data_IF_551367786551
#
_entry.id   IF_551367786551
#
_cell.length_a   1.000
_cell.length_b   1.000
_cell.length_c   1.000
_cell.angle_alpha   90.00
_cell.angle_beta   90.00
_cell.angle_gamma   90.00
#
_symmetry.space_group_name_H-M   'P 1'
#
loop_
_entity.id
_entity.type
_entity.pdbx_description
1 polymer ?
#
# COMPACT_ATOMS: atom_id res chain seq x y z
N UNK A 1 -53.59 -9.88 19.65
CA UNK A 1 -52.39 -10.14 19.44
C UNK A 1 -51.92 -8.46 19.11
N UNK A 2 -50.44 -8.32 19.87
CA UNK A 2 -49.63 -7.40 19.35
C UNK A 2 -48.24 -7.37 19.96
N UNK A 3 -46.67 -7.40 19.40
CA UNK A 3 -45.83 -8.15 20.09
C UNK A 3 -44.97 -6.96 20.65
N UNK A 4 -44.50 -8.30 21.89
CA UNK A 4 -43.30 -6.94 22.95
C UNK A 4 -42.08 -7.04 21.95
N UNK A 5 -41.95 -5.75 21.84
CA UNK A 5 -40.63 -5.69 20.69
C UNK A 5 -39.24 -5.69 22.41
N UNK A 6 -38.89 -6.58 22.57
CA UNK A 6 -37.46 -7.15 23.16
C UNK A 6 -36.25 -5.74 22.80
N UNK A 7 -35.99 -4.92 23.27
CA UNK A 7 -34.58 -3.86 22.15
C UNK A 7 -33.78 -5.05 23.10
N UNK A 8 -33.18 -5.70 22.66
CA UNK A 8 -31.84 -7.00 23.10
C UNK A 8 -30.50 -5.81 22.70
N UNK A 9 -30.27 -5.14 24.09
CA UNK A 9 -29.02 -4.27 23.77
C UNK A 9 -27.99 -5.04 23.57
N UNK A 10 -27.27 -5.23 22.77
CA UNK A 10 -25.62 -5.88 22.21
C UNK A 10 -24.67 -4.75 22.32
N UNK A 11 -24.18 -4.96 23.34
CA UNK A 11 -22.92 -4.65 24.23
C UNK A 11 -22.10 -4.89 23.43
N UNK A 12 -21.33 -3.78 22.51
CA UNK A 12 -20.07 -3.22 21.83
C UNK A 12 -19.21 -3.61 22.79
N UNK A 13 -17.91 -4.24 23.32
CA UNK A 13 -16.59 -4.40 23.31
C UNK A 13 -15.95 -3.88 23.13
N UNK A 14 -16.01 -2.09 23.81
CA UNK A 14 -15.13 -0.82 23.20
C UNK A 14 -13.94 -1.02 23.90
N UNK A 15 -13.09 -1.92 22.93
CA UNK A 15 -11.33 -1.97 23.29
C UNK A 15 -11.12 -0.59 22.80
N UNK A 16 -10.78 0.08 24.38
CA UNK A 16 -10.04 1.46 24.30
C UNK A 16 -8.47 1.04 23.31
N UNK A 17 -8.30 2.13 22.67
CA UNK A 17 -7.59 2.30 21.40
C UNK A 17 -6.33 2.69 22.38
N UNK A 18 -5.01 2.01 22.58
CA UNK A 18 -4.00 2.32 23.64
C UNK A 18 -3.11 4.19 22.80
N UNK A 19 -3.10 4.79 23.96
CA UNK A 19 -2.70 6.19 23.15
C UNK A 19 -1.44 6.13 22.77
N UNK A 20 -1.24 6.31 21.19
CA UNK A 20 0.16 6.35 20.60
C UNK A 20 0.73 7.83 21.11
N UNK A 21 2.22 7.28 21.46
CA UNK A 21 3.37 8.84 21.64
C UNK A 21 3.89 9.18 20.93
N UNK A 22 4.58 10.08 20.58
CA UNK A 22 5.46 10.05 19.79
C UNK A 22 6.55 10.79 20.27
N UNK A 23 7.40 10.71 19.99
CA UNK A 23 8.96 11.69 20.49
C UNK A 23 8.62 12.84 19.81
N UNK A 24 9.59 14.15 20.23
CA UNK A 24 9.36 14.86 19.44
C UNK A 24 10.88 15.33 18.63
N UNK A 25 11.59 14.39 18.48
CA UNK A 25 12.22 14.03 17.35
C UNK A 25 11.83 13.61 16.05
N UNK A 26 11.16 12.47 16.35
CA UNK A 26 10.08 11.86 15.32
C UNK A 26 9.12 12.92 14.40
N UNK A 27 8.23 13.87 15.64
CA UNK A 27 7.68 14.66 15.15
C UNK A 27 8.25 15.61 14.35
N UNK A 28 9.06 16.12 14.58
CA UNK A 28 9.81 17.46 13.88
C UNK A 28 10.04 16.91 12.36
N UNK A 29 10.88 15.42 12.21
CA UNK A 29 11.44 14.78 11.22
C UNK A 29 10.57 14.36 10.21
N UNK A 30 9.14 14.28 10.89
CA UNK A 30 8.61 14.11 9.95
C UNK A 30 7.54 15.35 9.49
N UNK A 31 7.15 16.58 10.10
CA UNK A 31 7.05 17.48 10.01
C UNK A 31 7.85 17.95 8.68
N UNK A 32 8.88 18.01 8.54
CA UNK A 32 10.26 18.04 7.67
C UNK A 32 9.87 17.40 6.41
N UNK A 33 9.50 16.41 6.26
CA UNK A 33 9.15 15.20 5.47
C UNK A 33 7.52 15.53 4.64
N UNK A 34 6.85 16.14 6.04
CA UNK A 34 5.86 16.73 5.39
C UNK A 34 5.44 18.09 4.23
N UNK A 35 6.53 19.01 4.84
CA UNK A 35 6.76 20.45 4.44
C UNK A 35 7.49 19.96 3.12
N UNK A 36 8.12 19.27 3.14
CA UNK A 36 9.05 18.57 1.21
C UNK A 36 8.00 18.16 0.59
N UNK A 37 6.75 17.65 1.10
CA UNK A 37 6.04 17.52 -0.23
C UNK A 37 5.93 16.19 -0.21
N UNK A 38 6.80 14.97 0.31
CA UNK A 38 6.70 13.64 0.24
C UNK A 38 5.88 12.91 0.19
N UNK A 39 4.91 13.40 1.30
CA UNK A 39 3.44 12.77 2.02
C UNK A 39 2.19 13.83 2.17
N UNK A 40 0.99 13.57 1.41
CA UNK A 40 0.11 14.64 1.77
C UNK A 40 -0.43 14.18 3.21
N UNK A 41 -1.31 15.01 3.95
CA UNK A 41 -1.83 14.65 4.98
C UNK A 41 -2.50 13.82 5.14
N UNK A 42 -3.58 13.47 4.52
CA UNK A 42 -4.09 12.35 4.11
C UNK A 42 -3.68 11.20 4.28
N UNK A 43 -2.47 10.94 3.49
CA UNK A 43 -1.89 9.95 3.31
C UNK A 43 -0.83 9.04 4.40
N UNK A 44 -0.24 10.43 4.67
CA UNK A 44 0.32 10.31 6.46
C UNK A 44 -0.29 9.80 6.97
N UNK A 45 -1.65 10.60 7.42
CA UNK A 45 -3.28 9.58 8.19
C UNK A 45 -2.85 8.80 8.21
N UNK A 46 -3.20 7.80 6.62
CA UNK A 46 -3.32 6.56 6.90
C UNK A 46 -2.28 5.57 7.17
N UNK A 47 -1.13 6.54 6.71
CA UNK A 47 0.31 5.35 7.07
C UNK A 47 0.60 5.04 8.38
N UNK A 48 0.93 6.03 9.49
CA UNK A 48 1.16 6.17 10.76
C UNK A 48 -0.13 6.30 11.38
N UNK A 49 -1.60 5.96 11.15
CA UNK A 49 -3.12 6.20 11.77
C UNK A 49 -2.71 7.21 12.64
N UNK A 50 -2.53 8.45 12.47
CA UNK A 50 -2.88 9.45 13.17
C UNK A 50 -3.32 10.19 12.50
N UNK A 51 -4.24 11.08 13.57
CA UNK A 51 -5.79 11.84 13.13
C UNK A 51 -5.18 13.03 12.36
N UNK A 52 -5.65 13.58 11.19
CA UNK A 52 -5.10 14.57 10.18
C UNK A 52 -4.97 15.99 11.28
N UNK A 53 -6.56 15.69 11.72
CA UNK A 53 -6.22 17.31 12.68
C UNK A 53 -4.71 17.76 14.37
N UNK A 54 -4.37 16.26 14.58
CA UNK A 54 -2.51 16.27 14.82
C UNK A 54 -1.50 16.56 14.04
N UNK A 55 -1.69 16.48 12.93
CA UNK A 55 -0.57 16.13 11.90
C UNK A 55 -0.50 18.12 12.01
N UNK A 56 -2.04 18.42 11.48
CA UNK A 56 -1.50 19.84 11.40
C UNK A 56 -1.49 20.56 12.32
N UNK A 57 -1.79 20.22 13.99
CA UNK A 57 -0.86 21.22 15.38
C UNK A 57 0.49 20.57 14.72
N UNK A 58 1.12 19.41 14.68
CA UNK A 58 2.34 19.55 14.71
C UNK A 58 3.09 20.39 13.53
N UNK A 59 2.58 20.63 12.25
CA UNK A 59 3.00 21.20 11.14
C UNK A 59 2.87 22.65 11.77
N UNK A 60 1.92 23.49 12.53
CA UNK A 60 1.62 24.91 13.29
C UNK A 60 2.71 24.63 14.45
N UNK A 61 3.21 23.97 15.11
CA UNK A 61 4.12 24.14 15.88
C UNK A 61 5.60 23.88 15.93
N UNK A 62 5.95 22.63 15.06
CA UNK A 62 7.48 22.80 13.96
C UNK A 62 7.60 23.45 12.98
N UNK A 63 6.79 23.26 12.36
CA UNK A 63 7.24 24.61 10.45
C UNK A 63 6.82 26.28 11.31
N UNK A 64 7.76 26.82 11.24
CA UNK A 64 7.41 28.60 11.41
C UNK A 64 7.42 29.14 10.42
N UNK A 65 7.12 28.39 9.61
CA UNK A 65 7.00 28.86 8.01
C UNK A 65 5.45 28.84 7.66
N UNK A 66 4.57 28.11 8.09
CA UNK A 66 3.68 27.95 7.98
C UNK A 66 2.67 28.83 9.18
N UNK A 67 2.19 30.11 9.06
CA UNK A 67 1.07 30.96 9.44
C UNK A 67 -0.33 30.53 8.99
N UNK A 68 -1.51 30.11 9.74
CA UNK A 68 -2.33 29.69 9.66
C UNK A 68 -3.10 30.87 8.53
N UNK A 69 -3.47 30.56 7.66
CA UNK A 69 -3.69 31.06 6.34
C UNK A 69 -3.46 30.63 4.93
N UNK A 70 -1.85 29.78 5.30
CA UNK A 70 -1.03 30.02 4.41
C UNK A 70 -1.87 29.01 3.08
N UNK A 71 -2.12 28.85 1.92
CA UNK A 71 -2.53 28.08 1.03
C UNK A 71 -1.40 27.44 0.73
N UNK A 72 -0.93 25.69 1.09
CA UNK A 72 -0.34 25.34 0.43
C UNK A 72 -0.34 24.33 -0.81
N UNK A 73 0.65 25.46 -1.90
CA UNK A 73 0.28 24.86 -3.33
C UNK A 73 0.95 23.72 -3.63
N UNK A 74 0.76 22.40 -3.58
CA UNK A 74 1.40 21.22 -3.62
C UNK A 74 0.97 21.59 -5.50
N UNK A 75 2.24 21.78 -5.86
CA UNK A 75 2.80 22.36 -7.15
C UNK A 75 2.37 20.09 -7.86
N UNK A 76 2.08 20.52 -9.01
CA UNK A 76 2.01 18.97 -9.86
C UNK A 76 3.10 18.54 -10.35
N UNK A 77 4.35 19.01 -9.83
CA UNK A 77 5.47 18.40 -10.21
C UNK A 77 5.89 17.07 -9.30
N UNK A 78 5.03 16.77 -7.94
CA UNK A 78 5.23 15.45 -7.21
C UNK A 78 4.12 14.82 -8.51
N UNK A 79 3.21 14.97 -9.00
CA UNK A 79 2.34 14.00 -9.75
C UNK A 79 3.35 13.08 -10.74
N UNK A 80 3.83 13.72 -11.15
CA UNK A 80 5.09 14.27 -13.10
C UNK A 80 5.81 12.92 -12.30
N UNK A 81 6.31 13.09 -11.25
CA UNK A 81 7.52 12.26 -10.65
C UNK A 81 7.00 10.80 -10.25
N UNK A 82 5.86 11.07 -9.67
CA UNK A 82 5.25 9.63 -9.37
C UNK A 82 4.88 8.79 -10.71
N UNK A 83 4.19 9.49 -11.87
CA UNK A 83 4.02 8.79 -12.82
C UNK A 83 4.96 8.37 -13.35
N UNK A 84 6.07 9.03 -13.39
CA UNK A 84 7.03 8.73 -14.27
C UNK A 84 7.96 7.26 -13.31
N UNK A 85 7.73 7.41 -11.74
CA UNK A 85 8.17 5.66 -11.26
C UNK A 85 7.53 4.80 -11.30
N UNK A 86 6.30 5.06 -11.58
CA UNK A 86 5.20 3.75 -11.41
C UNK A 86 5.53 3.26 -12.86
N UNK A 87 5.73 4.44 -14.02
CA UNK A 87 5.90 3.59 -15.33
C UNK A 87 7.59 2.92 -15.40
N UNK A 88 8.17 3.26 -14.35
CA UNK A 88 9.39 2.41 -14.44
C UNK A 88 9.00 1.16 -14.17
N UNK A 89 8.81 1.25 -12.84
CA UNK A 89 8.31 0.11 -12.29
C UNK A 89 7.48 -1.20 -12.85
N UNK A 90 6.30 -0.52 -13.70
CA UNK A 90 5.35 -1.01 -14.75
C UNK A 90 6.36 -2.42 -15.63
N UNK A 91 7.47 -1.12 -16.26
CA UNK A 91 8.14 -1.70 -17.83
C UNK A 91 9.22 -2.65 -16.77
N UNK A 92 9.55 -2.30 -15.92
CA UNK A 92 10.47 -3.88 -15.07
C UNK A 92 9.94 -5.12 -14.85
N UNK A 93 8.74 -4.75 -14.26
CA UNK A 93 7.95 -6.02 -13.96
C UNK A 93 7.79 -7.03 -15.14
N UNK A 94 7.06 -5.98 -16.34
CA UNK A 94 6.76 -6.51 -17.31
C UNK A 94 8.03 -7.48 -17.93
N UNK A 95 8.89 -6.84 -18.42
CA UNK A 95 10.35 -7.55 -18.36
C UNK A 95 10.57 -8.87 -17.76
N UNK A 96 10.63 -8.53 -16.20
CA UNK A 96 10.80 -10.02 -15.42
C UNK A 96 9.56 -10.72 -15.73
N UNK A 97 8.49 -10.17 -16.06
CA UNK A 97 7.49 -11.54 -16.26
C UNK A 97 7.68 -11.96 -17.86
N UNK A 98 8.06 -11.49 -18.85
CA UNK A 98 8.72 -11.89 -20.26
C UNK A 98 9.64 -12.77 -20.04
N UNK A 99 10.73 -12.68 -19.48
CA UNK A 99 11.38 -13.67 -19.12
C UNK A 99 10.67 -14.29 -18.22
N UNK A 100 10.07 -15.18 -17.59
CA UNK A 100 9.64 -15.60 -16.92
C UNK A 100 8.46 -16.34 -18.23
N UNK A 101 7.89 -15.97 -18.87
CA UNK A 101 6.75 -16.69 -19.71
C UNK A 101 7.67 -17.68 -20.75
N UNK A 102 9.13 -16.81 -21.10
CA UNK A 102 9.81 -17.78 -22.03
C UNK A 102 10.77 -18.65 -21.35
N UNK A 103 10.51 -18.91 -20.45
CA UNK A 103 11.25 -20.00 -19.48
C UNK A 103 10.11 -21.04 -19.68
N UNK A 104 8.68 -20.58 -19.25
CA UNK A 104 7.71 -21.17 -20.09
C UNK A 104 7.26 -21.84 -20.57
N UNK A 105 7.69 -21.31 -21.48
CA UNK A 105 7.13 -21.51 -23.22
C UNK A 105 8.70 -22.92 -23.05
N UNK A 106 9.29 -22.75 -23.03
CA UNK A 106 10.52 -23.47 -23.47
C UNK A 106 10.47 -24.66 -22.46
N UNK A 107 10.37 -24.71 -21.10
CA UNK A 107 9.62 -25.66 -20.40
C UNK A 107 8.55 -27.09 -21.02
N UNK A 108 7.27 -26.21 -21.24
CA UNK A 108 6.28 -27.05 -21.54
C UNK A 108 6.81 -27.12 -23.00
N UNK A 109 7.43 -26.49 -24.45
CA UNK A 109 7.61 -27.13 -25.30
C UNK A 109 8.82 -28.45 -24.99
N UNK A 110 9.60 -28.37 -24.22
CA UNK A 110 10.61 -29.81 -23.72
C UNK A 110 9.71 -30.99 -23.16
N UNK A 111 8.62 -30.76 -22.59
CA UNK A 111 7.92 -31.72 -21.99
C UNK A 111 6.99 -32.07 -22.99
N UNK A 112 6.46 -31.19 -23.91
CA UNK A 112 5.66 -31.82 -24.90
C UNK A 112 6.76 -32.80 -26.02
N UNK A 113 8.21 -32.42 -26.29
CA UNK A 113 8.93 -33.10 -26.75
C UNK A 113 9.19 -34.57 -26.21
N UNK A 114 9.66 -34.20 -25.12
CA UNK A 114 10.13 -35.88 -24.38
C UNK A 114 8.09 -36.69 -24.37
N UNK A 115 7.20 -35.87 -24.08
CA UNK A 115 5.89 -37.00 -23.56
C UNK A 115 5.96 -37.46 -25.57
N UNK A 116 6.22 -36.73 -26.71
CA UNK A 116 6.31 -37.54 -28.00
C UNK A 116 7.59 -38.47 -28.09
N UNK A 117 8.55 -38.06 -27.51
CA UNK A 117 9.53 -39.15 -27.71
C UNK A 117 9.82 -40.59 -26.76
N UNK A 118 9.14 -40.36 -25.26
CA UNK A 118 8.69 -41.49 -24.72
C UNK A 118 7.29 -42.15 -24.96
N UNK A 119 6.86 -41.96 -25.86
CA UNK A 119 5.21 -42.00 -25.42
C UNK A 119 4.78 -42.24 -23.97
N UNK A 120 4.93 -41.70 -22.99
CA UNK A 120 4.12 -41.22 -21.92
C UNK A 120 3.64 -39.67 -21.67
N UNK A 121 2.82 -39.89 -21.25
CA UNK A 121 2.23 -38.82 -20.65
C UNK A 121 2.44 -37.74 -19.28
N UNK A 122 3.96 -37.37 -19.52
CA UNK A 122 4.87 -36.93 -18.48
C UNK A 122 3.83 -35.68 -17.92
N UNK A 123 2.39 -34.93 -18.56
CA UNK A 123 1.83 -34.55 -17.64
C UNK A 123 0.80 -34.88 -16.48
N UNK A 124 0.78 -35.88 -17.02
CA UNK A 124 -0.46 -37.08 -16.27
C UNK A 124 0.34 -37.98 -14.92
N UNK A 125 1.29 -38.37 -15.40
CA UNK A 125 2.16 -39.02 -14.18
C UNK A 125 2.55 -38.36 -13.30
N UNK A 126 2.33 -37.04 -13.38
CA UNK A 126 3.04 -36.59 -11.95
C UNK A 126 1.89 -35.35 -11.35
N UNK A 127 0.72 -36.10 -11.14
CA UNK A 127 0.21 -35.45 -10.01
C UNK A 127 1.09 -35.34 -9.12
N UNK A 128 1.51 -34.01 -8.36
CA UNK A 128 2.19 -33.76 -7.08
C UNK A 128 1.22 -33.60 -5.98
N UNK A 129 0.58 -34.32 -5.23
CA UNK A 129 0.06 -34.32 -4.29
C UNK A 129 0.54 -32.87 -3.45
N UNK A 130 -0.09 -32.35 -3.50
CA UNK A 130 -0.22 -30.80 -2.33
C UNK A 130 -1.02 -31.13 -1.32
#
# INVERSE_FOLDING_TARGET
MSKSKSDSKKSTNLKIRQRRIFSESFKREKVQELTAGLYTVHSFSKLWEVAPYTVYRWIYKYSPQHKKGTVMVVQQESEAQKTAELLAQVAELERRLGQKQMQLDYLEKLVELASKEYDIDIKKNFKVKL
#
